data_IF_496193601374
#
_entry.id   IF_496193601374
#
_cell.length_a   1.000
_cell.length_b   1.000
_cell.length_c   1.000
_cell.angle_alpha   90.00
_cell.angle_beta   90.00
_cell.angle_gamma   90.00
#
_symmetry.space_group_name_H-M   'P 1'
#
loop_
_entity.id
_entity.type
_entity.pdbx_description
1 polymer ?
#
# COMPACT_ATOMS: atom_id res chain seq x y z
N UNK A 1 1.73 -11.36 25.45
CA UNK A 1 1.42 -12.10 24.03
C UNK A 1 2.29 -11.56 23.25
N UNK A 2 3.23 -11.86 22.38
CA UNK A 2 4.42 -11.53 21.81
C UNK A 2 3.15 -11.02 20.33
N UNK A 3 3.41 -9.81 19.81
CA UNK A 3 2.61 -9.63 19.00
C UNK A 3 2.89 -10.38 17.42
N UNK A 4 2.09 -10.96 16.46
CA UNK A 4 2.54 -11.55 15.47
C UNK A 4 3.20 -10.54 14.03
N UNK A 5 3.96 -11.19 13.72
CA UNK A 5 4.74 -10.86 12.56
C UNK A 5 4.18 -10.79 11.44
N UNK A 6 3.28 -11.22 11.40
CA UNK A 6 2.64 -11.69 10.42
C UNK A 6 1.76 -11.38 9.11
N UNK A 7 0.83 -10.22 9.79
CA UNK A 7 0.46 -8.97 9.18
C UNK A 7 1.08 -8.53 8.13
N UNK A 8 2.55 -7.85 8.94
CA UNK A 8 3.38 -7.32 7.87
C UNK A 8 4.50 -8.48 6.82
N UNK A 9 4.77 -9.80 6.89
CA UNK A 9 5.11 -10.28 6.39
C UNK A 9 4.04 -11.00 5.45
N UNK A 10 2.89 -11.20 5.48
CA UNK A 10 1.51 -11.09 4.87
C UNK A 10 1.58 -9.78 3.73
N UNK A 11 1.71 -8.53 4.30
CA UNK A 11 2.06 -7.31 3.31
C UNK A 11 3.37 -7.62 2.50
N UNK A 12 4.36 -8.06 2.79
CA UNK A 12 5.58 -8.13 1.88
C UNK A 12 5.53 -8.85 0.70
N UNK A 13 3.70 -9.60 0.72
CA UNK A 13 3.47 -10.47 -0.75
C UNK A 13 2.51 -9.95 -1.38
N UNK A 14 1.32 -9.12 -0.93
CA UNK A 14 0.75 -8.60 -1.16
C UNK A 14 0.73 -7.41 -1.69
N UNK A 15 1.84 -6.35 -1.49
CA UNK A 15 1.97 -4.94 -1.99
C UNK A 15 2.83 -5.43 -3.60
N UNK A 16 3.53 -6.22 -3.63
CA UNK A 16 3.86 -6.60 -5.05
C UNK A 16 3.49 -6.64 -6.01
N UNK A 17 2.18 -7.36 -5.49
CA UNK A 17 1.40 -7.88 -6.61
C UNK A 17 0.25 -6.83 -6.48
N UNK A 18 -0.21 -6.11 -5.48
CA UNK A 18 -1.15 -4.62 -6.01
C UNK A 18 -0.21 -3.81 -6.83
N UNK A 19 0.87 -3.68 -6.36
CA UNK A 19 1.74 -2.36 -6.81
C UNK A 19 1.87 -2.24 -8.57
N UNK A 20 1.46 -4.03 -9.68
CA UNK A 20 1.97 -4.03 -10.64
C UNK A 20 0.70 -2.86 -11.28
N UNK A 21 -0.12 -2.66 -10.75
CA UNK A 21 -1.24 -0.95 -10.85
C UNK A 21 -0.60 -0.07 -11.17
N UNK A 22 1.01 0.25 -10.28
CA UNK A 22 1.69 1.78 -10.28
C UNK A 22 2.98 1.27 -11.29
N UNK A 23 3.62 -0.02 -11.59
CA UNK A 23 4.41 0.03 -12.20
C UNK A 23 4.41 -0.82 -13.35
N UNK A 24 4.12 -1.69 -13.81
CA UNK A 24 3.70 -2.10 -14.91
C UNK A 24 3.34 -1.13 -16.16
N UNK A 25 3.28 -1.48 -17.72
CA UNK A 25 2.72 -0.64 -18.15
C UNK A 25 1.81 -0.52 -18.84
N UNK A 26 0.67 -1.88 -18.60
CA UNK A 26 -0.57 -2.73 -18.76
C UNK A 26 -1.54 -1.32 -18.11
N UNK A 27 -1.45 -1.26 -17.13
CA UNK A 27 -2.60 -0.33 -16.28
C UNK A 27 -2.26 1.34 -16.73
N UNK A 28 -1.12 1.74 -16.70
CA UNK A 28 -1.25 2.89 -17.36
C UNK A 28 -1.85 3.07 -18.89
N UNK A 29 -1.50 2.01 -19.55
CA UNK A 29 -2.44 2.26 -20.72
C UNK A 29 -3.78 1.88 -21.17
N UNK A 30 -4.42 1.13 -19.98
CA UNK A 30 -5.38 1.17 -19.32
C UNK A 30 -6.33 2.47 -19.22
N UNK A 31 -5.23 2.98 -18.23
CA UNK A 31 -6.23 4.62 -18.08
C UNK A 31 -5.73 5.68 -19.14
N UNK A 32 -4.90 5.78 -19.77
CA UNK A 32 -4.28 6.45 -21.15
C UNK A 32 -6.22 6.17 -22.07
N UNK A 33 -6.49 4.73 -22.33
CA UNK A 33 -7.09 4.32 -23.27
C UNK A 33 -8.52 4.58 -22.49
N UNK A 34 -8.58 5.09 -21.12
CA UNK A 34 -10.00 5.44 -20.62
C UNK A 34 -9.82 6.66 -20.38
N UNK A 35 -9.14 7.59 -21.32
CA UNK A 35 -8.83 9.52 -21.23
C UNK A 35 -8.41 9.85 -20.54
N UNK A 36 -7.57 8.91 -19.50
CA UNK A 36 -7.26 9.83 -18.55
C UNK A 36 -5.35 9.73 -18.77
N UNK A 37 -4.84 10.97 -19.45
CA UNK A 37 -3.24 11.31 -19.76
C UNK A 37 -2.26 11.36 -18.56
N UNK A 38 -1.22 10.99 -18.32
CA UNK A 38 -0.32 11.35 -17.36
C UNK A 38 -0.48 10.32 -16.28
N UNK A 39 0.03 10.17 -15.77
CA UNK A 39 0.40 8.83 -14.66
C UNK A 39 -0.24 9.13 -13.08
N UNK A 40 -0.06 10.83 -12.88
CA UNK A 40 -0.83 10.84 -11.35
C UNK A 40 -2.12 11.30 -11.61
N UNK A 41 -3.01 11.30 -12.90
CA UNK A 41 -4.52 11.12 -13.20
C UNK A 41 -4.79 9.77 -12.71
N UNK A 42 -4.31 8.94 -13.22
CA UNK A 42 -4.82 7.55 -13.22
C UNK A 42 -4.40 6.96 -12.01
N UNK A 43 -3.44 7.23 -11.31
CA UNK A 43 -2.77 7.24 -10.21
C UNK A 43 -4.02 7.13 -9.11
N UNK A 44 -4.57 8.95 -8.75
CA UNK A 44 -5.51 9.56 -8.01
C UNK A 44 -6.70 9.08 -8.42
N UNK A 45 -7.35 8.62 -9.88
CA UNK A 45 -8.79 8.52 -10.00
C UNK A 45 -8.84 6.62 -9.88
N UNK A 46 -7.52 5.94 -10.20
CA UNK A 46 -7.87 4.63 -9.73
C UNK A 46 -7.67 4.18 -8.66
N UNK A 47 -7.36 4.61 -7.93
CA UNK A 47 -7.15 4.51 -5.89
C UNK A 47 -8.50 5.24 -5.54
N UNK A 48 -8.58 6.10 -5.75
CA UNK A 48 -9.84 7.17 -5.21
C UNK A 48 -10.98 6.44 -5.40
N UNK A 49 -11.11 5.67 -6.62
CA UNK A 49 -12.62 5.20 -6.83
C UNK A 49 -13.26 4.73 -6.80
N UNK A 50 -12.88 3.45 -5.62
CA UNK A 50 -14.00 2.82 -4.56
C UNK A 50 -14.96 3.95 -3.29
N UNK A 51 -14.18 4.97 -3.51
CA UNK A 51 -14.85 6.11 -2.91
C UNK A 51 -16.26 6.77 -3.71
N UNK A 52 -15.97 6.39 -4.35
CA UNK A 52 -16.98 7.22 -5.44
C UNK A 52 -16.09 8.59 -5.99
N UNK A 53 -16.82 9.44 -6.80
CA UNK A 53 -16.42 10.68 -6.89
C UNK A 53 -16.62 12.01 -6.10
N UNK A 54 -15.35 11.67 -4.82
CA UNK A 54 -14.91 12.21 -3.99
C UNK A 54 -14.25 13.39 -4.04
N UNK A 55 -14.03 14.55 -3.51
CA UNK A 55 -13.15 15.79 -3.27
C UNK A 55 -11.64 15.45 -3.02
N UNK A 56 -10.97 16.14 -2.99
CA UNK A 56 -9.33 16.07 -2.60
C UNK A 56 -9.12 15.79 -0.94
N UNK A 57 -10.20 16.36 -0.24
CA UNK A 57 -10.18 16.08 1.02
C UNK A 57 -10.35 15.08 1.87
N UNK A 58 -10.98 14.07 1.96
CA UNK A 58 -10.86 12.40 1.57
C UNK A 58 -10.09 11.88 1.69
N UNK A 59 -8.94 11.97 0.14
CA UNK A 59 -8.13 11.28 -0.28
C UNK A 59 -6.70 11.90 0.27
N UNK A 60 -6.64 13.41 0.75
CA UNK A 60 -5.55 13.83 1.44
C UNK A 60 -5.47 13.51 2.65
N UNK A 61 -6.64 13.11 3.12
CA UNK A 61 -6.76 12.53 4.74
C UNK A 61 -6.05 10.68 4.60
N UNK A 62 -7.20 10.07 3.67
CA UNK A 62 -6.49 8.93 3.50
C UNK A 62 -5.09 8.37 2.81
N UNK A 63 -4.93 9.23 2.27
CA UNK A 63 -3.39 8.93 1.41
C UNK A 63 -2.47 9.45 1.94
N UNK A 64 -2.79 10.07 3.27
CA UNK A 64 -1.77 10.69 4.27
C UNK A 64 -0.33 11.42 3.88
N UNK A 65 0.15 10.63 3.19
CA UNK A 65 1.92 11.14 2.98
C UNK A 65 1.97 12.15 1.30
N UNK A 66 0.92 12.08 1.01
CA UNK A 66 0.77 13.04 -0.26
C UNK A 66 0.65 14.81 0.05
N UNK A 67 1.71 15.50 -0.64
CA UNK A 67 1.25 17.06 -0.29
C UNK A 67 0.08 17.27 -0.97
N UNK A 68 -1.15 18.15 -0.40
CA UNK A 68 -2.38 18.16 -0.41
C UNK A 68 -2.44 18.82 -1.61
N UNK A 69 -1.65 20.24 -2.06
CA UNK A 69 -1.55 20.64 -3.71
C UNK A 69 -1.22 19.44 -4.52
N UNK A 70 -0.52 18.61 -4.44
CA UNK A 70 -0.53 17.88 -5.59
C UNK A 70 -1.63 16.78 -5.48
N UNK A 71 -2.38 16.34 -4.48
CA UNK A 71 -3.84 15.98 -4.79
C UNK A 71 -5.17 16.68 -5.56
N UNK A 72 -4.88 17.94 -5.42
CA UNK A 72 -5.72 19.05 -5.63
C UNK A 72 -5.71 19.07 -7.03
N UNK A 73 -4.08 18.81 -7.65
CA UNK A 73 -3.71 18.68 -9.00
C UNK A 73 -4.66 17.91 -9.94
N UNK A 74 -5.43 16.74 -9.13
CA UNK A 74 -6.10 15.36 -9.96
C UNK A 74 -7.41 15.57 -9.85
N UNK A 75 -7.82 15.77 -8.42
CA UNK A 75 -8.83 15.77 -7.83
C UNK A 75 -9.61 17.08 -7.14
N UNK A 76 -10.85 17.57 -7.39
CA UNK A 76 -11.75 16.79 -8.07
C UNK A 76 -11.81 16.52 -9.54
N UNK A 77 -10.87 17.28 -10.26
CA UNK A 77 -11.07 17.64 -11.65
C UNK A 77 -10.93 16.35 -12.59
N UNK A 78 -10.25 15.18 -11.81
CA UNK A 78 -10.56 13.78 -12.60
C UNK A 78 -11.84 13.24 -12.95
N UNK A 79 -12.70 13.37 -12.35
CA UNK A 79 -14.22 12.89 -12.54
C UNK A 79 -14.52 13.81 -13.60
N UNK A 80 -14.44 14.67 -14.22
CA UNK A 80 -14.88 15.07 -15.50
C UNK A 80 -14.51 14.53 -16.24
N UNK A 81 -13.34 14.00 -16.49
CA UNK A 81 -12.64 12.89 -17.48
C UNK A 81 -13.38 11.51 -17.63
N UNK A 82 -13.55 11.14 -16.73
CA UNK A 82 -14.09 9.69 -16.24
C UNK A 82 -15.16 9.52 -15.11
N UNK A 83 -15.94 8.72 -14.83
CA UNK A 83 -16.80 7.87 -14.18
C UNK A 83 -15.53 7.15 -13.10
N UNK A 84 -16.21 7.01 -11.83
CA UNK A 84 -15.55 6.18 -10.89
C UNK A 84 -15.52 4.59 -11.59
N UNK A 85 -16.82 4.53 -11.85
CA UNK A 85 -17.02 2.86 -12.11
C UNK A 85 -15.91 2.73 -13.18
N UNK A 86 -15.68 3.50 -14.81
CA UNK A 86 -14.68 3.73 -15.78
C UNK A 86 -13.49 3.53 -15.21
N UNK A 87 -13.11 4.24 -14.41
CA UNK A 87 -11.98 4.13 -13.24
C UNK A 87 -11.51 3.09 -13.08
N UNK A 88 -12.71 2.24 -12.43
CA UNK A 88 -12.44 1.09 -11.68
C UNK A 88 -12.26 -0.13 -12.75
N UNK A 89 -12.81 -0.17 -14.00
CA UNK A 89 -12.84 -0.80 -14.63
C UNK A 89 -11.43 -0.88 -15.38
N UNK A 90 -11.11 0.36 -15.56
CA UNK A 90 -9.38 0.73 -16.19
C UNK A 90 -8.42 -0.08 -14.63
N UNK A 91 -9.00 0.16 -14.25
CA UNK A 91 -7.72 0.02 -13.00
C UNK A 91 -7.97 -1.98 -12.78
N UNK A 92 -9.18 -2.51 -13.00
CA UNK A 92 -8.97 -4.21 -13.09
C UNK A 92 -8.55 -4.64 -14.31
N UNK A 93 -8.89 -3.86 -15.56
CA UNK A 93 -8.38 -4.28 -16.67
C UNK A 93 -6.81 -4.27 -17.04
N UNK A 94 -6.30 -3.24 -16.76
CA UNK A 94 -4.61 -2.95 -16.50
C UNK A 94 -4.27 -3.40 -15.65
N UNK A 95 -4.73 -4.07 -14.55
CA UNK A 95 -4.10 -5.14 -13.38
C UNK A 95 -4.26 -6.28 -14.03
N UNK A 96 -5.29 -7.17 -14.46
CA UNK A 96 -5.43 -8.05 -14.80
C UNK A 96 -4.58 -8.90 -16.10
N UNK A 97 -4.12 -7.90 -17.21
CA UNK A 97 -3.34 -7.74 -18.09
C UNK A 97 -1.53 -8.25 -17.64
N UNK A 98 -1.07 -7.30 -16.75
CA UNK A 98 -0.33 -7.15 -16.33
C UNK A 98 0.55 -8.72 -15.21
N UNK A 99 -0.84 -8.97 -14.74
CA UNK A 99 -1.34 -10.20 -13.93
C UNK A 99 -1.24 -11.52 -14.98
N UNK A 100 -1.78 -11.43 -15.52
CA UNK A 100 -1.48 -12.87 -17.08
C UNK A 100 -0.27 -13.00 -17.48
N UNK A 101 0.35 -12.01 -17.61
CA UNK A 101 1.70 -12.28 -17.72
C UNK A 101 2.84 -12.71 -16.79
N UNK A 102 2.39 -12.16 -15.43
CA UNK A 102 3.34 -12.45 -14.59
C UNK A 102 3.12 -13.84 -13.56
N UNK A 103 1.90 -14.37 -13.82
CA UNK A 103 0.98 -15.37 -13.05
C UNK A 103 0.30 -15.98 -14.22
N UNK A 104 0.40 -16.59 -14.88
CA UNK A 104 -0.03 -17.54 -16.25
C UNK A 104 -0.94 -19.02 -15.53
N UNK A 105 -0.75 -19.12 -14.26
CA UNK A 105 -1.70 -20.04 -14.13
C UNK A 105 -2.75 -19.59 -13.22
N UNK A 106 -3.91 -20.18 -13.92
CA UNK A 106 -4.98 -19.20 -13.39
C UNK A 106 -5.67 -20.24 -12.25
N UNK A 107 -5.19 -21.39 -12.11
CA UNK A 107 -5.66 -22.43 -11.21
C UNK A 107 -4.93 -21.98 -9.82
N UNK A 108 -3.85 -21.53 -10.03
CA UNK A 108 -2.84 -21.01 -8.53
C UNK A 108 -3.55 -19.35 -8.28
N UNK A 109 -3.86 -18.76 -9.37
CA UNK A 109 -4.46 -17.73 -9.22
C UNK A 109 -5.66 -17.51 -8.39
N UNK A 110 -6.74 -18.61 -9.00
CA UNK A 110 -7.86 -18.81 -8.24
C UNK A 110 -7.89 -19.11 -6.90
N UNK A 111 -7.14 -20.39 -6.70
CA UNK A 111 -7.19 -20.60 -5.39
C UNK A 111 -6.58 -19.61 -4.36
N UNK A 112 -5.67 -18.80 -4.45
CA UNK A 112 -5.03 -17.96 -4.24
C UNK A 112 -5.96 -16.60 -3.82
N UNK A 113 -6.87 -16.44 -4.90
CA UNK A 113 -7.99 -15.53 -4.62
C UNK A 113 -9.02 -15.95 -3.91
N UNK A 114 -9.35 -17.40 -4.25
CA UNK A 114 -10.45 -17.77 -2.86
C UNK A 114 -9.88 -17.63 -1.25
N UNK A 115 -8.57 -18.14 -1.24
CA UNK A 115 -8.19 -17.85 0.36
C UNK A 115 -7.72 -16.52 0.59
N UNK A 116 -7.92 -14.85 -0.26
CA UNK A 116 -7.70 -13.94 0.48
C UNK A 116 -9.33 -13.18 0.56
N UNK A 117 -10.33 -13.98 -0.18
CA UNK A 117 -11.62 -13.38 -0.35
C UNK A 117 -12.00 -13.95 0.91
N UNK A 118 -11.93 -15.30 1.61
CA UNK A 118 -12.10 -15.55 2.94
C UNK A 118 -12.01 -14.80 3.93
N UNK A 119 -10.33 -14.22 4.00
CA UNK A 119 -10.09 -13.29 4.80
C UNK A 119 -10.70 -12.34 4.66
N UNK A 120 -11.10 -11.56 3.47
CA UNK A 120 -11.67 -10.02 3.46
C UNK A 120 -13.13 -10.15 3.77
N UNK A 121 -14.05 -11.37 3.72
CA UNK A 121 -15.33 -11.60 4.16
C UNK A 121 -15.24 -11.65 5.37
N UNK A 122 -14.34 -12.01 6.78
CA UNK A 122 -14.37 -12.30 7.96
C UNK A 122 -14.02 -10.62 8.71
N UNK A 123 -13.25 -9.85 7.78
CA UNK A 123 -12.82 -8.70 8.60
C UNK A 123 -13.66 -7.30 9.06
N UNK A 124 -13.28 -6.96 9.99
CA UNK A 124 -14.18 -6.01 10.91
C UNK A 124 -13.54 -4.52 9.94
N UNK A 125 -14.06 -3.74 9.60
CA UNK A 125 -13.65 -2.25 8.85
C UNK A 125 -13.83 -1.38 9.36
N UNK A 126 -13.94 -1.27 10.95
CA UNK A 126 -14.63 -0.13 11.50
C UNK A 126 -13.27 0.74 11.63
N UNK A 127 -13.53 1.82 11.24
CA UNK A 127 -12.09 2.96 11.28
C UNK A 127 -11.35 2.85 9.83
N UNK A 128 -11.57 1.80 8.80
CA UNK A 128 -10.90 1.29 7.22
C UNK A 128 -11.63 1.87 6.32
N UNK A 129 -11.59 3.12 6.09
CA UNK A 129 -12.45 3.74 5.23
C UNK A 129 -12.19 3.29 3.80
N UNK A 130 -11.18 3.42 3.20
CA UNK A 130 -10.42 3.12 1.58
C UNK A 130 -10.36 1.47 2.16
N UNK A 131 -10.48 0.66 3.29
CA UNK A 131 -10.16 -1.12 3.15
C UNK A 131 -11.90 -1.41 2.72
N UNK A 132 -12.44 -0.69 3.58
CA UNK A 132 -14.41 -1.02 3.38
C UNK A 132 -14.34 -0.66 1.86
N UNK A 133 -14.12 0.53 1.62
CA UNK A 133 -14.85 1.35 0.22
C UNK A 133 -14.26 0.22 -0.97
N UNK A 134 -13.17 -0.50 -0.93
CA UNK A 134 -12.50 -1.89 -1.46
C UNK A 134 -12.84 -2.59 -2.02
N UNK A 135 -13.72 -3.22 -0.52
CA UNK A 135 -14.29 -4.31 -0.33
C UNK A 135 -15.81 -4.87 -1.09
N UNK A 136 -16.44 -3.16 -1.13
CA UNK A 136 -17.83 -3.03 -1.19
C UNK A 136 -17.77 -2.93 -3.29
N UNK A 137 -16.74 -2.97 -3.68
CA UNK A 137 -16.09 -3.11 -4.85
C UNK A 137 -16.86 -4.76 -5.51
N UNK A 138 -17.76 -4.60 -6.43
CA UNK A 138 -17.79 -5.95 -7.01
C UNK A 138 -17.00 -6.80 -7.59
N UNK A 139 -16.72 -7.76 -6.98
CA UNK A 139 -16.11 -9.08 -7.80
C UNK A 139 -15.99 -9.04 -8.83
N UNK A 140 -14.75 -8.92 -9.65
CA UNK A 140 -14.82 -8.75 -11.10
C UNK A 140 -15.25 -10.63 -11.40
N UNK A 141 -15.36 -10.96 -12.96
CA UNK A 141 -15.57 -12.10 -13.43
C UNK A 141 -14.38 -12.74 -13.57
N UNK A 142 -13.61 -12.00 -13.89
CA UNK A 142 -12.02 -11.90 -14.82
C UNK A 142 -11.22 -12.69 -13.75
N UNK A 143 -10.56 -13.65 -13.37
CA UNK A 143 -9.58 -14.55 -12.22
C UNK A 143 -8.42 -13.42 -11.99
N UNK A 144 -7.98 -13.24 -12.88
CA UNK A 144 -6.81 -11.97 -12.25
C UNK A 144 -7.19 -10.37 -12.42
N UNK A 145 -8.28 -9.67 -12.62
CA UNK A 145 -9.05 -8.64 -11.90
C UNK A 145 -9.18 -8.97 -10.64
N UNK A 146 -9.94 -9.97 -10.04
CA UNK A 146 -10.60 -10.31 -9.02
C UNK A 146 -9.59 -10.70 -8.06
N UNK A 147 -8.30 -11.76 -8.38
CA UNK A 147 -7.75 -11.51 -7.77
C UNK A 147 -6.31 -10.35 -7.43
N UNK A 148 -6.36 -9.56 -8.25
CA UNK A 148 -5.81 -8.10 -8.05
C UNK A 148 -6.77 -7.52 -7.24
N UNK A 149 -8.17 -7.20 -7.35
CA UNK A 149 -9.17 -6.55 -6.16
C UNK A 149 -9.10 -6.97 -4.99
N UNK A 150 -8.56 -8.34 -4.43
CA UNK A 150 -8.70 -8.95 -3.44
C UNK A 150 -7.35 -8.35 -2.64
N UNK A 151 -6.15 -8.69 -3.16
CA UNK A 151 -5.69 -8.23 -3.02
C UNK A 151 -5.20 -6.59 -2.70
N UNK A 152 -5.81 -5.94 -3.87
CA UNK A 152 -5.78 -4.03 -3.14
C UNK A 152 -6.96 -4.05 -1.84
N UNK A 153 -7.91 -4.77 -1.85
CA UNK A 153 -8.87 -4.76 -0.97
C UNK A 153 -7.83 -4.77 0.83
N UNK A 154 -7.17 -5.96 0.98
CA UNK A 154 -6.27 -5.96 1.96
C UNK A 154 -4.97 -5.24 2.16
N UNK A 155 -4.32 -4.80 1.09
CA UNK A 155 -3.45 -3.61 1.27
C UNK A 155 -3.95 -2.19 1.42
N UNK A 156 -5.22 -1.95 1.13
CA UNK A 156 -5.86 -0.90 1.68
C UNK A 156 -6.20 -0.59 3.21
N UNK A 157 -6.90 -1.88 3.44
CA UNK A 157 -7.03 -2.31 4.49
C UNK A 157 -6.06 -2.64 5.74
N UNK A 158 -4.99 -2.60 5.73
CA UNK A 158 -3.47 -2.88 5.95
C UNK A 158 -3.36 -1.43 6.04
N UNK A 159 -3.64 -0.48 5.43
CA UNK A 159 -2.93 1.32 4.88
C UNK A 159 -4.26 2.16 5.78
N UNK A 160 -5.19 1.56 6.00
CA UNK A 160 -5.78 2.27 7.03
C UNK A 160 -5.66 1.89 8.49
N UNK A 161 -4.95 0.83 8.80
CA UNK A 161 -4.58 0.63 10.02
C UNK A 161 -3.22 1.28 9.92
N UNK A 162 -2.59 1.08 9.51
CA UNK A 162 -1.33 1.96 9.62
C UNK A 162 -1.17 3.90 9.69
N UNK A 163 -1.83 4.62 8.76
CA UNK A 163 -2.33 5.80 8.82
C UNK A 163 -3.07 6.08 10.14
N UNK A 164 -3.92 5.29 10.74
CA UNK A 164 -4.41 5.46 12.21
C UNK A 164 -3.18 5.35 13.23
N UNK A 165 -2.63 4.67 12.74
CA UNK A 165 -1.19 3.92 14.21
C UNK A 165 0.10 4.92 13.92
N UNK A 166 -0.01 5.49 12.72
CA UNK A 166 0.74 7.19 12.44
C UNK A 166 0.07 8.22 13.21
N UNK A 167 -1.31 8.54 12.96
CA UNK A 167 -2.29 9.90 13.59
C UNK A 167 -1.49 9.70 15.55
N UNK A 168 -2.32 8.27 15.60
CA UNK A 168 -1.85 7.86 17.21
C UNK A 168 -0.93 8.27 17.87
N UNK A 169 0.54 8.15 17.13
CA UNK A 169 1.55 8.27 17.35
C UNK A 169 2.20 10.03 16.93
N UNK A 170 1.36 10.93 16.14
CA UNK A 170 1.58 11.96 15.83
C UNK A 170 2.67 12.24 15.18
N UNK A 171 2.90 11.05 13.90
CA UNK A 171 4.12 11.40 13.03
C UNK A 171 3.31 11.39 11.66
N UNK A 172 1.95 11.37 11.43
CA UNK A 172 1.26 10.95 10.34
C UNK A 172 1.77 12.37 8.88
N UNK A 173 1.30 12.16 7.94
CA UNK A 173 1.77 13.15 6.81
C UNK A 173 3.54 13.04 6.43
N UNK A 174 4.05 14.25 6.38
CA UNK A 174 5.47 14.65 6.29
C UNK A 174 6.09 13.71 6.94
N UNK A 175 5.82 13.94 8.36
CA UNK A 175 6.80 13.43 9.47
C UNK A 175 7.06 12.55 9.67
N UNK A 176 6.15 11.28 8.94
CA UNK A 176 6.78 10.04 8.77
C UNK A 176 7.78 9.47 7.93
N UNK A 177 7.06 10.55 6.54
CA UNK A 177 8.35 10.47 5.27
C UNK A 177 9.72 10.62 5.59
N UNK A 178 9.95 11.55 6.64
CA UNK A 178 11.24 12.44 6.49
C UNK A 178 11.78 11.43 7.45
N UNK A 179 10.95 10.58 8.35
CA UNK A 179 11.97 10.16 9.42
C UNK A 179 11.95 8.64 8.50
N UNK A 180 11.62 8.13 7.87
CA UNK A 180 11.62 6.85 6.76
C UNK A 180 12.74 7.39 5.87
N UNK A 181 12.97 8.69 5.35
CA UNK A 181 14.14 8.91 4.53
C UNK A 181 15.33 8.71 5.31
N UNK A 182 15.50 9.57 6.84
CA UNK A 182 15.99 9.12 7.67
C UNK A 182 17.09 7.89 7.96
N UNK A 183 16.06 6.69 7.93
CA UNK A 183 16.23 5.27 7.92
C UNK A 183 15.83 4.36 6.83
N UNK A 184 15.43 4.44 6.21
CA UNK A 184 15.74 3.26 5.03
C UNK A 184 15.27 3.68 3.47
N UNK A 185 14.08 4.78 3.13
CA UNK A 185 13.65 5.21 2.16
C UNK A 185 15.13 6.62 1.25
N UNK A 186 14.98 6.68 -0.04
CA UNK A 186 15.76 7.29 -0.98
C UNK A 186 14.44 8.78 -0.50
N UNK A 187 15.49 9.72 -0.12
CA UNK A 187 14.31 11.30 -0.08
C UNK A 187 14.40 11.53 -1.69
N UNK A 188 15.28 11.47 -2.53
CA UNK A 188 15.06 12.07 -3.91
C UNK A 188 14.14 11.37 -4.96
N UNK A 189 13.81 10.42 -4.44
CA UNK A 189 12.37 8.98 -5.11
C UNK A 189 11.66 9.62 -4.17
N UNK A 190 11.10 9.73 -2.76
CA UNK A 190 10.16 9.99 -2.14
C UNK A 190 10.00 10.84 -1.99
N UNK A 191 10.76 12.07 -2.08
CA UNK A 191 9.82 13.80 -2.02
C UNK A 191 9.33 14.26 -2.96
N UNK A 192 9.70 14.07 -4.22
CA UNK A 192 9.19 14.33 -5.59
C UNK A 192 8.04 13.16 -5.92
N UNK A 193 7.66 11.83 -5.34
CA UNK A 193 6.92 11.58 -5.79
C UNK A 193 5.66 11.39 -4.88
N UNK A 194 5.90 12.26 -3.97
CA UNK A 194 5.08 12.62 -2.57
C UNK A 194 4.56 13.96 -2.84
N UNK A 195 4.89 14.65 -3.50
CA UNK A 195 4.68 16.18 -3.95
C UNK A 195 4.90 17.64 -2.92
N UNK A 196 6.00 17.01 -1.75
CA UNK A 196 6.20 17.83 -0.85
C UNK A 196 7.77 18.62 -1.78
N UNK A 197 7.75 20.28 -1.31
CA UNK A 197 8.70 21.15 -1.27
C UNK A 197 10.12 21.22 -0.69
N UNK A 198 11.04 21.44 -0.91
CA UNK A 198 12.02 21.37 0.26
C UNK A 198 11.64 22.05 1.30
N UNK A 199 11.17 23.47 1.47
CA UNK A 199 11.08 24.45 2.47
C UNK A 199 10.02 23.98 3.34
N UNK A 200 8.67 23.18 2.73
CA UNK A 200 7.90 22.02 4.02
C UNK A 200 8.33 21.05 4.56
N UNK A 201 9.53 20.08 3.78
CA UNK A 201 10.54 18.98 3.94
C UNK A 201 11.46 19.65 5.29
N UNK A 202 12.64 20.74 5.40
CA UNK A 202 12.95 21.11 6.27
C UNK A 202 12.26 21.73 7.27
N UNK A 203 10.93 22.25 7.38
CA UNK A 203 9.81 22.60 8.37
C UNK A 203 9.68 21.31 9.40
N UNK A 204 9.74 20.57 8.67
CA UNK A 204 8.97 19.16 9.17
C UNK A 204 10.40 18.21 10.38
N UNK A 205 11.58 18.40 9.01
CA UNK A 205 12.52 18.22 10.13
C UNK A 205 13.18 18.52 11.09
N UNK A 206 13.08 20.50 11.14
CA UNK A 206 12.88 21.08 12.12
C UNK A 206 12.06 20.78 13.85
N UNK A 207 11.15 20.33 13.09
CA UNK A 207 9.90 19.81 13.92
C UNK A 207 10.68 18.43 14.68
N UNK A 208 11.01 17.42 13.66
CA UNK A 208 11.29 16.12 14.56
C UNK A 208 12.54 16.12 15.03
N UNK A 209 13.84 17.09 14.78
CA UNK A 209 14.44 17.03 15.56
C UNK A 209 14.34 17.89 16.83
N UNK A 210 13.54 18.94 17.15
CA UNK A 210 13.03 19.52 18.33
C UNK A 210 12.16 18.59 19.27
N UNK A 211 11.57 17.23 18.59
CA UNK A 211 11.19 16.23 19.07
C UNK A 211 11.91 15.20 19.72
N UNK A 212 13.56 15.07 19.41
CA UNK A 212 14.16 14.40 19.41
C UNK A 212 14.41 12.88 18.80
N UNK A 213 13.02 12.97 17.59
CA UNK A 213 13.40 12.30 16.68
C UNK A 213 14.44 11.62 15.24
N UNK A 214 14.82 13.17 15.50
CA UNK A 214 16.26 13.12 14.32
C UNK A 214 17.63 14.25 15.20
N UNK A 215 18.43 13.46 14.51
CA UNK A 215 20.15 14.94 15.64
C UNK A 215 19.88 16.23 14.54
N UNK A 216 20.80 16.76 15.28
CA UNK A 216 21.19 17.66 14.39
C UNK A 216 21.63 17.73 12.83
N UNK A 217 21.61 16.60 12.46
CA UNK A 217 22.75 16.34 11.17
C UNK A 217 21.40 15.67 9.99
N UNK A 218 19.97 15.68 10.98
CA UNK A 218 19.07 14.90 10.32
C UNK A 218 19.14 13.48 10.38
N UNK A 219 20.41 12.72 11.06
CA UNK A 219 20.00 11.25 11.10
C UNK A 219 18.86 10.80 12.42
N UNK A 220 18.65 9.43 11.87
CA UNK A 220 17.60 8.99 12.72
C UNK A 220 17.72 8.93 14.29
N UNK A 221 17.04 9.22 15.23
CA UNK A 221 17.67 8.81 16.60
C UNK A 221 17.04 7.20 17.40
N UNK A 222 17.63 6.93 18.13
CA UNK A 222 17.06 5.49 18.60
C UNK A 222 15.67 5.85 18.78
N UNK A 223 15.15 7.06 19.97
CA UNK A 223 13.80 7.29 20.20
C UNK A 223 13.04 7.33 18.46
N UNK A 224 13.80 7.98 17.51
CA UNK A 224 13.10 7.77 16.46
C UNK A 224 12.91 6.53 15.50
N UNK A 225 13.31 5.50 15.78
CA UNK A 225 13.61 4.17 15.30
C UNK A 225 12.67 3.48 16.25
N UNK A 226 12.69 3.43 17.32
CA UNK A 226 11.75 2.93 18.22
C UNK A 226 10.51 3.53 18.22
N UNK A 227 9.85 4.85 17.57
CA UNK A 227 8.52 5.05 17.45
C UNK A 227 7.92 4.47 16.21
N UNK A 228 8.95 4.47 15.26
CA UNK A 228 8.95 3.63 13.86
C UNK A 228 8.47 2.01 14.29
N UNK A 229 9.46 1.42 15.19
CA UNK A 229 8.96 0.20 15.72
C UNK A 229 7.52 -0.02 16.07
N UNK A 230 7.25 0.74 17.14
CA UNK A 230 6.22 0.74 17.80
C UNK A 230 4.99 1.38 16.81
N UNK A 231 4.89 2.40 15.97
CA UNK A 231 3.66 2.16 14.60
C UNK A 231 3.47 1.06 13.93
N UNK A 232 4.91 0.25 13.92
CA UNK A 232 4.59 -0.90 12.63
C UNK A 232 4.17 -1.79 13.72
N UNK A 233 4.43 -2.15 15.21
CA UNK A 233 3.81 -3.51 16.16
C UNK A 233 2.01 -2.69 16.03
N UNK A 234 1.96 -1.52 16.31
CA UNK A 234 0.16 -1.30 16.35
C UNK A 234 -0.35 -1.29 15.09
N UNK A 235 0.27 -1.20 13.98
CA UNK A 235 -0.30 -1.14 12.59
C UNK A 235 -0.47 -2.78 12.38
N UNK A 236 0.60 -4.24 12.91
CA UNK A 236 0.33 -5.70 12.90
C UNK A 236 -0.94 -5.61 14.10
N UNK A 237 -1.04 -5.30 14.83
CA UNK A 237 -1.94 -5.70 15.48
C UNK A 237 -3.42 -5.26 15.04
N UNK A 238 -3.73 -4.05 14.66
CA UNK A 238 -5.09 -3.61 14.07
C UNK A 238 -4.90 -4.29 12.44
N UNK A 239 -4.50 -4.78 11.39
CA UNK A 239 -4.22 -5.43 10.81
C UNK A 239 -4.18 -6.83 11.00
N UNK A 240 -4.70 -7.92 11.49
CA UNK A 240 -4.41 -8.74 12.33
C UNK A 240 -5.44 -9.76 11.69
N UNK A 241 -5.40 -10.85 11.11
CA UNK A 241 -6.42 -11.85 10.51
C UNK A 241 -6.66 -12.89 11.72
N UNK A 242 -7.38 -12.37 12.56
CA UNK A 242 -7.92 -13.01 13.75
C UNK A 242 -8.66 -14.41 13.58
N UNK A 243 -9.25 -14.31 12.21
CA UNK A 243 -9.90 -15.92 12.33
C UNK A 243 -9.08 -16.85 11.70
N UNK A 244 -7.79 -16.33 11.53
CA UNK A 244 -6.88 -17.75 11.01
C UNK A 244 -6.26 -18.00 11.80
N UNK A 245 -5.52 -18.81 11.95
CA UNK A 245 -4.57 -19.64 12.50
C UNK A 245 -2.79 -19.57 11.96
N UNK A 246 -1.80 -19.41 12.53
CA UNK A 246 -0.47 -19.14 11.75
C UNK A 246 -0.18 -19.85 10.18
N UNK A 247 -0.78 -21.54 10.87
CA UNK A 247 -0.79 -22.25 9.81
C UNK A 247 -1.75 -22.10 8.24
N UNK A 248 -2.75 -21.74 8.78
CA UNK A 248 -3.27 -21.21 7.39
C UNK A 248 -2.74 -20.16 7.22
N UNK A 249 -2.67 -19.22 7.93
CA UNK A 249 -1.49 -17.98 6.91
C UNK A 249 -0.33 -18.29 6.49
N UNK A 250 0.34 -19.18 6.76
CA UNK A 250 1.37 -19.68 6.39
C UNK A 250 1.23 -20.11 4.77
N UNK A 251 0.08 -21.17 4.79
CA UNK A 251 -0.70 -22.01 3.62
C UNK A 251 -1.40 -21.15 2.36
N UNK A 252 -1.65 -20.01 2.68
CA UNK A 252 -1.92 -18.84 2.12
C UNK A 252 -0.45 -17.97 1.71
N UNK A 253 0.31 -18.09 2.09
CA UNK A 253 1.70 -17.00 2.04
C UNK A 253 2.60 -18.06 0.98
N UNK A 254 2.41 -19.32 1.03
CA UNK A 254 3.25 -20.25 0.24
C UNK A 254 2.43 -20.07 -1.35
N UNK A 255 1.06 -20.22 -0.89
CA UNK A 255 0.69 -20.19 -2.44
C UNK A 255 0.59 -18.34 -3.40
N UNK A 256 0.53 -17.49 -2.39
CA UNK A 256 1.05 -15.86 -2.82
C UNK A 256 2.35 -16.00 -3.56
N UNK A 257 3.70 -16.30 -2.67
CA UNK A 257 5.32 -16.21 -2.91
C UNK A 257 5.85 -16.39 -4.36
N UNK A 258 5.70 -17.14 -5.29
CA UNK A 258 5.77 -17.21 -6.42
C UNK A 258 5.26 -16.16 -7.57
N UNK A 259 3.68 -15.78 -7.27
CA UNK A 259 3.55 -14.58 -7.52
C UNK A 259 4.13 -13.54 -7.31
N UNK A 260 4.02 -13.38 -5.69
CA UNK A 260 4.48 -11.86 -5.65
C UNK A 260 6.18 -11.86 -5.86
N UNK A 261 7.00 -12.75 -6.12
CA UNK A 261 8.60 -12.86 -6.55
C UNK A 261 8.67 -12.35 -8.24
N UNK A 262 7.65 -12.90 -8.89
CA UNK A 262 7.01 -12.95 -10.22
C UNK A 262 6.95 -10.91 -10.73
N UNK A 263 5.57 -10.53 -9.25
CA UNK A 263 5.56 -9.30 -9.54
C UNK A 263 6.37 -8.41 -8.73
N UNK A 264 7.22 -8.61 -7.64
CA UNK A 264 8.64 -7.82 -7.24
C UNK A 264 9.93 -7.61 -8.36
N UNK A 265 9.90 -8.36 -9.25
CA UNK A 265 10.64 -8.37 -10.20
C UNK A 265 10.50 -7.20 -11.34
N UNK A 266 9.42 -6.87 -11.46
CA UNK A 266 9.01 -5.79 -12.31
C UNK A 266 8.93 -4.23 -11.81
N UNK A 267 9.33 -4.46 -10.33
CA UNK A 267 9.26 -2.99 -9.52
C UNK A 267 10.85 -2.07 -9.87
N UNK A 268 10.94 -1.12 -10.09
CA UNK A 268 12.14 -0.54 -10.05
C UNK A 268 13.24 -0.53 -8.57
N UNK A 269 14.45 -0.31 -9.43
CA UNK A 269 15.13 -0.89 -8.11
C UNK A 269 15.34 0.36 -6.63
N UNK A 270 14.72 1.19 -7.12
CA UNK A 270 14.45 2.19 -5.96
C UNK A 270 13.01 3.11 -6.16
N UNK A 271 12.38 2.74 -5.53
CA UNK A 271 10.79 2.83 -4.92
C UNK A 271 10.45 3.66 -4.18
N UNK A 272 9.64 4.76 -4.35
CA UNK A 272 9.42 5.41 -3.11
C UNK A 272 8.44 4.64 -2.10
N UNK A 273 8.30 3.55 -2.24
CA UNK A 273 7.99 2.22 -1.14
C UNK A 273 9.15 1.73 -0.28
N UNK A 274 10.21 2.19 -0.88
CA UNK A 274 11.36 1.45 -0.50
C UNK A 274 11.86 0.11 -0.72
N UNK A 275 12.58 -0.92 -0.17
CA UNK A 275 13.34 -1.95 -0.57
C UNK A 275 11.82 -2.99 0.10
N UNK A 276 11.55 -3.32 -0.69
CA UNK A 276 10.79 -4.22 -0.18
C UNK A 276 11.16 -6.00 -0.07
N UNK A 277 11.39 -6.46 0.94
CA UNK A 277 12.04 -7.72 1.13
C UNK A 277 10.90 -8.82 1.52
N UNK A 278 10.40 -9.45 0.37
CA UNK A 278 9.85 -10.55 0.32
C UNK A 278 9.63 -11.67 1.47
N UNK A 279 8.78 -12.21 2.20
CA UNK A 279 8.49 -12.90 3.17
C UNK A 279 9.25 -14.65 2.49
N UNK A 280 10.34 -14.87 2.77
CA UNK A 280 10.54 -16.68 2.55
C UNK A 280 9.95 -17.43 3.56
N UNK A 281 8.49 -17.78 3.16
CA UNK A 281 7.93 -18.56 3.87
C UNK A 281 8.60 -19.83 3.86
N UNK A 282 9.02 -20.62 3.83
CA UNK A 282 10.23 -21.80 3.77
C UNK A 282 11.43 -21.73 4.73
N UNK A 283 12.11 -20.54 4.57
CA UNK A 283 13.16 -20.48 5.28
C UNK A 283 12.66 -19.87 6.87
N UNK A 284 11.47 -19.02 6.75
CA UNK A 284 10.96 -18.76 7.80
C UNK A 284 9.61 -18.36 8.09
N UNK A 285 9.28 -19.09 8.20
CA UNK A 285 7.71 -19.80 8.71
C UNK A 285 6.79 -18.99 9.63
N UNK A 286 7.63 -18.55 10.98
CA UNK A 286 7.41 -17.49 11.77
C UNK A 286 7.38 -16.13 11.53
N UNK A 287 7.72 -16.09 10.01
CA UNK A 287 8.00 -14.27 10.14
C UNK A 287 8.69 -13.81 10.63
N UNK A 288 10.07 -14.25 11.95
CA UNK A 288 10.75 -13.60 12.74
C UNK A 288 11.81 -12.64 12.17
N UNK A 289 12.03 -12.59 10.98
CA UNK A 289 13.64 -11.46 10.26
C UNK A 289 12.32 -10.03 9.93
N UNK A 290 11.06 -10.34 10.40
CA UNK A 290 10.27 -8.68 9.53
C UNK A 290 10.25 -8.06 11.04
N UNK A 291 11.74 -7.72 11.57
CA UNK A 291 12.19 -6.71 11.89
C UNK A 291 12.29 -5.55 11.26
N UNK A 292 11.89 -4.53 12.14
CA UNK A 292 12.86 -3.13 11.34
C UNK A 292 13.49 -3.14 11.31
N UNK A 293 14.28 -2.24 10.18
CA UNK A 293 15.90 -2.67 10.45
C UNK A 293 16.56 -1.95 11.40
N UNK A 294 17.81 -2.24 12.30
CA UNK A 294 18.27 -1.28 13.22
C UNK A 294 18.88 -0.23 13.14
#
# INVERSE_FOLDING_TARGET
MTSSRLPRAMWTLIEPIHDVTYFSAEPRAAFESAGLRGYWRGYFAGRAAPLGAVGAGPVIALFSGFAPPFVRRALPAVWSMITPDAALDARAAGAAAALRRLAPDESAVEGATAALERVIDELDFAGRALGAANADVPRPDDPHARFWQATATLREYRGDCHVAALVGAGVAGLDILVLRCALDIYRDVLQPARGWGDDEWAVATDRLTARGLLDADGSITDVGRQLITDVEAATDRAAAWTSLSSDEITLIAKGLSPIARACAAELPERTPIGDLRLWDVEADPAAAWVTPPA
#
